data_IF_838405988642
#
_entry.id   IF_838405988642
#
_cell.length_a   1.000
_cell.length_b   1.000
_cell.length_c   1.000
_cell.angle_alpha   90.00
_cell.angle_beta   90.00
_cell.angle_gamma   90.00
#
_symmetry.space_group_name_H-M   'P 1'
#
loop_
_entity.id
_entity.type
_entity.pdbx_description
1 polymer ?
#
# COMPACT_ATOMS: atom_id res chain seq x y z
N UNK A 1 14.10 -22.94 -18.60
CA UNK A 1 13.36 -22.64 -19.37
C UNK A 1 13.51 -22.43 -20.96
N UNK A 2 14.42 -22.68 -21.80
CA UNK A 2 14.55 -22.75 -22.44
C UNK A 2 14.26 -24.24 -23.33
N UNK A 3 14.47 -25.45 -22.95
CA UNK A 3 14.10 -26.72 -22.75
C UNK A 3 12.59 -27.26 -22.70
N UNK A 4 11.93 -26.16 -21.58
CA UNK A 4 10.71 -26.65 -20.70
C UNK A 4 9.37 -27.10 -21.88
N UNK A 5 8.75 -27.58 -21.55
CA UNK A 5 7.40 -27.88 -22.67
C UNK A 5 6.34 -26.86 -22.60
N UNK A 6 6.28 -25.89 -21.79
CA UNK A 6 5.31 -25.06 -21.40
C UNK A 6 6.20 -23.54 -22.07
N UNK A 7 6.95 -23.86 -23.08
CA UNK A 7 7.68 -22.71 -24.34
C UNK A 7 6.72 -20.96 -23.70
N UNK A 8 5.67 -21.46 -23.92
CA UNK A 8 4.82 -20.38 -24.06
C UNK A 8 4.71 -19.38 -23.09
N UNK A 9 4.25 -20.48 -21.98
CA UNK A 9 4.65 -19.83 -20.35
C UNK A 9 5.50 -19.06 -19.99
N UNK A 10 6.52 -19.56 -20.18
CA UNK A 10 8.05 -19.35 -19.88
C UNK A 10 8.40 -17.77 -20.64
N UNK A 11 8.21 -17.92 -22.12
CA UNK A 11 8.36 -16.20 -22.59
C UNK A 11 7.64 -15.02 -22.47
N UNK A 12 6.41 -15.71 -22.25
CA UNK A 12 5.21 -14.63 -21.29
C UNK A 12 5.79 -13.96 -20.08
N UNK A 13 6.67 -15.16 -19.20
CA UNK A 13 7.40 -15.15 -17.95
C UNK A 13 8.26 -14.45 -18.46
N UNK A 14 9.20 -14.77 -19.42
CA UNK A 14 10.44 -13.54 -19.14
C UNK A 14 10.14 -12.27 -19.78
N UNK A 15 9.26 -12.07 -20.65
CA UNK A 15 8.83 -10.95 -21.31
C UNK A 15 8.04 -9.52 -19.80
N UNK A 16 7.09 -10.39 -19.03
CA UNK A 16 6.98 -9.91 -17.67
C UNK A 16 8.14 -9.28 -16.79
N UNK A 17 8.57 -10.82 -16.51
CA UNK A 17 10.63 -10.28 -15.45
C UNK A 17 10.62 -8.58 -16.58
N UNK A 18 10.61 -8.93 -17.88
CA UNK A 18 11.54 -7.34 -17.97
C UNK A 18 10.94 -6.15 -17.94
N UNK A 19 9.78 -6.34 -17.33
CA UNK A 19 8.78 -4.78 -16.99
C UNK A 19 9.17 -4.59 -15.28
N UNK A 20 8.96 -5.89 -14.75
CA UNK A 20 9.25 -5.36 -13.43
C UNK A 20 10.63 -6.13 -12.90
N UNK A 21 11.54 -5.55 -13.54
CA UNK A 21 13.29 -6.09 -13.04
C UNK A 21 13.83 -5.45 -12.23
N UNK A 22 14.66 -6.58 -11.57
CA UNK A 22 15.66 -6.33 -9.97
C UNK A 22 16.80 -6.86 -10.63
N UNK A 23 17.78 -5.95 -9.95
CA UNK A 23 19.11 -5.97 -10.21
C UNK A 23 19.84 -6.72 -9.01
N UNK A 24 21.10 -7.53 -9.13
CA UNK A 24 21.67 -8.02 -8.05
C UNK A 24 22.50 -7.25 -7.22
N UNK A 25 22.75 -6.11 -8.28
CA UNK A 25 24.13 -4.81 -7.72
C UNK A 25 23.43 -4.07 -6.48
N UNK A 26 22.17 -3.85 -6.10
CA UNK A 26 21.77 -2.98 -4.95
C UNK A 26 21.31 -3.75 -4.08
N UNK A 27 20.96 -5.37 -4.21
CA UNK A 27 20.34 -6.56 -2.87
C UNK A 27 21.33 -7.08 -2.26
N UNK A 28 22.51 -6.52 -2.22
CA UNK A 28 23.34 -6.98 -1.53
C UNK A 28 23.86 -8.43 -1.34
N UNK A 29 23.90 -9.26 -0.27
CA UNK A 29 24.23 -10.18 0.14
C UNK A 29 22.89 -10.94 -0.65
N UNK A 30 21.81 -11.07 -0.65
CA UNK A 30 20.76 -11.69 -0.65
C UNK A 30 20.74 -12.21 -2.41
N UNK A 31 21.82 -11.48 -3.33
CA UNK A 31 22.16 -11.68 -4.64
C UNK A 31 22.25 -12.82 -4.77
N UNK A 32 22.82 -13.68 -3.92
CA UNK A 32 23.92 -15.23 -3.68
C UNK A 32 22.65 -16.39 -3.44
N UNK A 33 21.15 -15.89 -3.30
CA UNK A 33 20.49 -16.77 -2.70
C UNK A 33 19.59 -16.83 -4.24
N UNK A 34 20.40 -18.43 -4.77
CA UNK A 34 19.30 -18.69 -6.17
C UNK A 34 18.04 -18.94 -5.50
N UNK A 35 17.71 -19.74 -4.13
CA UNK A 35 15.83 -19.67 -4.32
C UNK A 35 15.12 -18.23 -4.23
N UNK A 36 15.66 -17.01 -4.30
CA UNK A 36 15.64 -15.55 -4.19
C UNK A 36 14.83 -15.66 -5.26
N UNK A 37 15.64 -15.69 -6.07
CA UNK A 37 15.45 -15.26 -7.91
C UNK A 37 14.18 -15.85 -8.06
N UNK A 38 14.17 -16.89 -8.29
CA UNK A 38 13.41 -18.22 -8.71
C UNK A 38 11.94 -18.00 -8.15
N UNK A 39 11.64 -17.85 -7.31
CA UNK A 39 10.49 -17.31 -6.50
C UNK A 39 9.97 -16.55 -6.95
N UNK A 40 11.34 -15.11 -6.89
CA UNK A 40 10.46 -14.01 -7.63
C UNK A 40 10.01 -13.96 -9.47
N UNK A 41 11.07 -14.79 -10.00
CA UNK A 41 10.79 -15.24 -11.56
C UNK A 41 9.25 -16.04 -11.54
N UNK A 42 9.31 -17.26 -10.53
CA UNK A 42 7.64 -17.49 -10.32
C UNK A 42 6.38 -16.75 -10.21
N UNK A 43 6.54 -15.73 -9.95
CA UNK A 43 5.42 -15.00 -9.85
C UNK A 43 4.99 -14.50 -11.12
N UNK A 44 5.67 -14.32 -12.26
CA UNK A 44 5.61 -14.30 -13.63
C UNK A 44 5.13 -15.34 -13.97
N UNK A 45 5.55 -16.65 -13.96
CA UNK A 45 4.86 -18.02 -14.74
C UNK A 45 3.86 -18.31 -14.23
N UNK A 46 3.58 -17.97 -12.84
CA UNK A 46 2.24 -18.66 -12.48
C UNK A 46 1.16 -17.45 -12.56
N UNK A 47 1.67 -16.41 -13.59
CA UNK A 47 0.71 -15.30 -13.59
C UNK A 47 0.59 -14.81 -15.20
N UNK A 48 2.07 -15.83 -16.07
CA UNK A 48 1.73 -15.82 -17.66
C UNK A 48 0.44 -15.37 -18.10
N UNK A 49 -0.48 -15.80 -17.72
CA UNK A 49 -1.70 -15.48 -18.70
C UNK A 49 -2.77 -14.95 -17.82
N UNK A 50 -2.38 -14.11 -16.62
CA UNK A 50 -3.29 -14.26 -15.58
C UNK A 50 -3.52 -12.58 -15.65
N UNK A 51 -4.02 -11.95 -14.45
CA UNK A 51 -4.41 -10.12 -14.69
C UNK A 51 -2.91 -9.72 -13.85
N UNK A 52 -2.88 -8.63 -14.85
CA UNK A 52 -2.09 -7.86 -14.40
C UNK A 52 -1.97 -7.32 -12.73
N UNK A 53 -3.09 -6.62 -12.33
CA UNK A 53 -2.97 -6.50 -10.73
C UNK A 53 -2.75 -7.77 -10.19
N UNK A 54 -2.89 -9.16 -10.73
CA UNK A 54 -2.38 -10.25 -9.33
C UNK A 54 -0.89 -10.34 -9.77
N UNK A 55 0.01 -9.80 -10.53
CA UNK A 55 1.50 -9.56 -10.78
C UNK A 55 1.70 -8.66 -10.29
N UNK A 56 1.02 -7.40 -10.06
CA UNK A 56 1.17 -6.35 -9.22
C UNK A 56 1.43 -6.73 -7.68
N UNK A 57 0.36 -7.42 -7.39
CA UNK A 57 -0.49 -7.86 -5.72
C UNK A 57 1.22 -8.09 -5.55
N UNK A 58 1.62 -9.65 -6.21
CA UNK A 58 2.33 -10.27 -5.68
C UNK A 58 4.00 -9.52 -5.78
N UNK A 59 4.69 -8.58 -7.08
CA UNK A 59 5.54 -8.36 -6.93
C UNK A 59 5.97 -7.23 -5.41
N UNK A 60 4.17 -6.73 -5.37
CA UNK A 60 4.80 -5.39 -4.60
C UNK A 60 4.93 -6.44 -2.84
N UNK A 61 4.48 -7.47 -2.69
CA UNK A 61 5.11 -8.41 -1.29
C UNK A 61 5.93 -9.37 -1.75
N UNK A 62 6.75 -9.42 -2.83
CA UNK A 62 8.29 -9.72 -2.77
C UNK A 62 9.23 -9.13 -2.05
N UNK A 63 10.04 -9.75 -1.07
CA UNK A 63 11.21 -9.31 -0.06
C UNK A 63 12.11 -8.58 -1.12
N UNK A 64 12.31 -9.51 -2.40
CA UNK A 64 13.43 -8.70 -3.04
C UNK A 64 12.65 -7.45 -3.88
N UNK A 65 11.74 -7.38 -4.28
CA UNK A 65 11.71 -6.37 -5.06
C UNK A 65 11.42 -5.10 -4.32
N UNK A 66 11.36 -5.31 -2.64
CA UNK A 66 10.99 -4.51 -1.33
C UNK A 66 12.54 -4.14 -1.36
N UNK A 67 13.62 -4.81 -1.53
CA UNK A 67 15.11 -4.56 -1.11
C UNK A 67 15.28 -3.74 -2.42
N UNK A 68 15.21 -4.05 -3.24
CA UNK A 68 15.85 -3.17 -4.84
C UNK A 68 14.96 -1.78 -4.74
N UNK A 69 13.57 -1.69 -4.31
CA UNK A 69 13.25 -0.19 -4.67
C UNK A 69 13.16 0.40 -3.33
N UNK A 70 13.36 -0.27 -2.34
CA UNK A 70 13.98 0.50 -1.04
C UNK A 70 12.84 0.76 0.32
N UNK A 71 11.52 0.47 0.09
CA UNK A 71 10.55 0.21 0.64
C UNK A 71 10.34 -0.84 2.04
N UNK A 72 11.29 -1.58 1.57
CA UNK A 72 11.41 -2.97 2.91
C UNK A 72 11.82 -2.32 3.96
N UNK A 73 10.91 -2.47 5.28
CA UNK A 73 11.32 -1.71 6.60
C UNK A 73 10.73 -0.09 6.52
N UNK A 74 9.77 0.41 5.21
CA UNK A 74 10.07 2.04 5.51
C UNK A 74 8.86 2.12 6.58
N UNK A 75 9.01 2.84 6.95
CA UNK A 75 7.87 3.49 8.25
C UNK A 75 7.33 4.55 8.04
N UNK A 76 6.02 4.57 8.84
CA UNK A 76 5.02 6.07 8.60
C UNK A 76 6.01 7.18 9.41
N UNK A 77 5.95 8.47 8.90
CA UNK A 77 6.24 9.82 9.58
C UNK A 77 6.32 9.69 10.99
N UNK A 78 5.32 9.29 11.46
CA UNK A 78 4.42 9.46 12.88
C UNK A 78 5.61 8.28 13.27
N UNK A 79 5.77 7.30 12.79
CA UNK A 79 7.53 6.62 13.86
C UNK A 79 8.53 6.80 13.88
N UNK A 80 9.05 7.02 12.58
CA UNK A 80 10.23 7.48 12.32
C UNK A 80 11.05 8.89 12.42
N UNK A 81 9.90 9.49 12.10
CA UNK A 81 9.90 11.10 12.14
C UNK A 81 10.60 11.79 10.66
N UNK A 82 11.03 10.91 9.74
CA UNK A 82 11.17 10.87 8.12
C UNK A 82 10.25 10.18 7.10
N UNK A 83 10.14 10.90 6.22
CA UNK A 83 8.70 10.61 5.01
C UNK A 83 9.13 9.32 5.04
N UNK A 84 8.63 8.37 4.51
CA UNK A 84 8.74 7.26 3.52
C UNK A 84 9.33 7.36 2.14
N UNK A 85 10.06 6.24 2.07
CA UNK A 85 10.89 5.91 0.96
C UNK A 85 9.87 6.13 -0.20
N UNK A 86 10.12 6.95 -1.46
CA UNK A 86 9.48 7.20 -2.54
C UNK A 86 9.52 6.04 -3.82
N UNK A 87 10.56 5.27 -3.85
CA UNK A 87 11.20 4.41 -5.21
C UNK A 87 9.87 3.91 -5.64
N UNK A 88 9.82 2.77 -4.48
CA UNK A 88 8.71 2.06 -5.53
C UNK A 88 7.40 2.95 -5.81
N UNK A 89 6.78 3.90 -5.06
CA UNK A 89 5.75 4.65 -5.34
C UNK A 89 5.72 5.24 -7.30
N UNK A 90 7.29 5.71 -7.04
CA UNK A 90 7.68 6.87 -8.35
C UNK A 90 7.22 5.24 -9.06
N UNK A 91 8.21 4.41 -8.76
CA UNK A 91 8.34 3.16 -10.45
C UNK A 91 6.66 2.51 -10.22
N UNK A 92 6.25 2.24 -9.41
CA UNK A 92 4.65 1.55 -9.57
C UNK A 92 3.98 2.88 -10.83
N UNK A 93 3.82 4.00 -10.89
CA UNK A 93 3.63 5.07 -11.44
C UNK A 93 4.23 4.99 -13.02
N UNK A 94 5.15 4.78 -12.30
CA UNK A 94 6.05 5.83 -14.14
C UNK A 94 6.72 4.62 -14.84
N UNK A 95 7.06 3.55 -14.01
CA UNK A 95 7.82 2.08 -15.20
C UNK A 95 6.58 1.19 -15.28
N UNK A 96 5.88 0.84 -13.98
CA UNK A 96 5.07 -0.39 -13.75
C UNK A 96 3.34 -0.07 -14.88
N UNK A 97 2.78 1.27 -14.51
CA UNK A 97 1.32 1.19 -15.02
C UNK A 97 1.35 2.93 -15.69
N UNK A 98 0.86 3.82 -15.21
CA UNK A 98 0.28 4.80 -16.17
C UNK A 98 1.46 5.87 -17.21
N UNK A 99 2.82 5.89 -16.59
CA UNK A 99 3.80 6.56 -17.13
C UNK A 99 4.22 8.23 -16.92
N UNK A 100 4.64 8.87 -17.49
CA UNK A 100 4.79 10.11 -16.79
C UNK A 100 3.84 10.69 -17.60
N UNK A 101 3.55 10.79 -19.32
CA UNK A 101 2.84 11.54 -19.93
C UNK A 101 1.56 11.27 -19.81
N UNK A 102 0.32 12.41 -19.83
CA UNK A 102 -0.86 11.79 -20.61
C UNK A 102 -0.90 11.41 -22.02
N UNK A 103 -1.19 10.45 -22.26
CA UNK A 103 -1.11 9.75 -23.66
C UNK A 103 -2.53 9.61 -24.49
N UNK A 104 -2.83 9.70 -25.62
CA UNK A 104 -3.87 9.37 -26.47
C UNK A 104 -3.87 8.56 -26.95
N UNK A 105 -4.99 7.72 -27.19
CA UNK A 105 -4.60 5.91 -28.19
C UNK A 105 -4.18 5.47 -28.86
N UNK A 106 -3.45 6.55 -29.55
CA UNK A 106 -2.34 6.42 -30.66
C UNK A 106 -0.96 6.50 -30.02
N UNK A 107 -0.60 6.60 -29.11
CA UNK A 107 0.74 6.94 -28.05
C UNK A 107 1.05 8.46 -28.09
N UNK A 108 0.33 9.31 -28.72
CA UNK A 108 1.09 10.83 -28.98
C UNK A 108 0.63 11.51 -27.50
N UNK A 109 1.87 12.47 -26.57
CA UNK A 109 1.25 13.11 -25.84
C UNK A 109 0.27 14.10 -25.92
N UNK A 110 -0.73 14.13 -24.45
CA UNK A 110 -1.61 15.23 -24.55
C UNK A 110 -0.73 16.32 -24.21
N UNK A 111 -1.11 17.40 -24.93
CA UNK A 111 -0.35 18.99 -24.92
C UNK A 111 -1.27 20.07 -23.57
N UNK A 112 -0.76 20.71 -23.27
CA UNK A 112 -1.79 21.20 -22.68
C UNK A 112 -1.93 22.70 -23.38
N UNK A 113 -2.03 23.60 -23.17
CA UNK A 113 -2.55 25.21 -24.14
C UNK A 113 -1.22 25.73 -24.39
N UNK A 114 -0.39 25.38 -23.70
CA UNK A 114 1.40 26.24 -24.19
C UNK A 114 2.07 25.36 -24.78
N UNK A 115 1.76 23.99 -25.17
CA UNK A 115 2.27 23.06 -25.43
C UNK A 115 3.00 22.06 -25.40
N UNK A 116 2.76 22.39 -23.98
CA UNK A 116 3.77 21.17 -22.83
C UNK A 116 2.77 20.21 -22.76
N UNK A 117 3.27 18.83 -22.60
CA UNK A 117 3.04 17.68 -22.32
C UNK A 117 2.38 17.50 -20.92
N UNK A 118 0.96 16.98 -20.74
CA UNK A 118 0.55 16.98 -19.36
C UNK A 118 0.91 15.83 -18.69
N UNK A 119 1.50 15.96 -17.31
CA UNK A 119 1.67 14.64 -16.92
C UNK A 119 0.77 14.15 -16.13
N UNK A 120 0.53 12.76 -15.55
CA UNK A 120 0.11 11.81 -15.22
C UNK A 120 -0.31 11.97 -13.72
N UNK A 121 0.90 12.47 -13.09
CA UNK A 121 0.77 12.55 -11.84
C UNK A 121 2.01 13.61 -11.29
N UNK A 122 2.13 13.92 -9.75
CA UNK A 122 3.04 14.99 -9.50
C UNK A 122 3.93 14.20 -8.62
N UNK A 123 4.77 15.19 -7.93
CA UNK A 123 5.59 14.83 -7.25
C UNK A 123 4.71 14.86 -5.60
N UNK A 124 3.81 15.25 -5.43
CA UNK A 124 2.72 15.02 -4.26
C UNK A 124 1.81 13.82 -4.25
N UNK A 125 1.77 13.23 -5.48
CA UNK A 125 1.30 12.15 -5.24
C UNK A 125 2.38 10.99 -5.46
N UNK A 126 3.58 11.38 -5.29
CA UNK A 126 4.46 10.09 -5.02
C UNK A 126 4.61 10.52 -4.26
N UNK A 127 4.68 11.53 -3.08
CA UNK A 127 5.04 11.14 -1.59
C UNK A 127 3.34 10.49 -0.83
N UNK A 128 2.32 11.22 -1.02
CA UNK A 128 1.23 10.50 -0.80
C UNK A 128 1.15 8.97 -1.20
N UNK A 129 1.19 8.40 -2.71
CA UNK A 129 1.67 7.05 -2.60
C UNK A 129 2.79 5.88 -1.58
N UNK A 130 3.90 6.76 -1.56
CA UNK A 130 4.72 6.47 -0.69
C UNK A 130 4.40 5.62 0.63
N UNK A 131 3.36 6.57 1.73
CA UNK A 131 2.76 6.15 2.62
C UNK A 131 1.87 5.16 2.41
N UNK A 132 1.61 4.29 1.25
CA UNK A 132 1.00 3.08 0.87
C UNK A 132 2.00 1.81 1.65
N UNK A 133 3.33 2.41 1.13
CA UNK A 133 4.49 1.17 1.26
C UNK A 133 5.21 1.21 2.51
N UNK A 134 4.10 1.72 3.63
CA UNK A 134 4.78 1.55 4.70
C UNK A 134 4.71 0.78 5.81
N UNK A 135 5.89 -0.29 6.65
CA UNK A 135 4.85 -1.26 7.66
C UNK A 135 5.07 -2.21 6.86
N UNK A 136 5.65 -2.46 6.11
CA UNK A 136 6.33 -3.79 5.02
C UNK A 136 7.92 -4.57 5.64
N UNK A 137 7.59 -5.56 5.93
CA UNK A 137 8.95 -6.42 6.54
C UNK A 137 8.71 -7.55 6.60
N UNK A 138 10.00 -8.17 6.48
CA UNK A 138 10.12 -9.92 5.88
C UNK A 138 9.53 -10.77 7.07
N UNK A 139 9.15 -11.85 6.71
CA UNK A 139 8.68 -13.06 7.50
C UNK A 139 9.59 -13.42 8.52
N UNK A 140 9.33 -13.95 9.19
CA UNK A 140 9.85 -15.01 9.86
C UNK A 140 10.74 -15.95 9.42
N UNK A 141 12.42 -16.29 9.44
CA UNK A 141 13.16 -17.12 9.32
C UNK A 141 12.75 -18.65 9.09
N UNK A 142 12.24 -19.39 7.89
CA UNK A 142 12.12 -20.86 7.89
C UNK A 142 12.95 -21.49 8.78
N UNK A 143 12.85 -22.09 10.28
CA UNK A 143 14.18 -22.70 11.38
C UNK A 143 14.86 -23.72 10.60
N UNK A 144 13.85 -24.30 9.11
CA UNK A 144 14.77 -26.04 8.58
C UNK A 144 15.60 -24.87 7.65
N UNK A 145 15.27 -24.06 6.75
CA UNK A 145 15.81 -23.49 5.36
C UNK A 145 16.47 -22.52 5.45
N UNK A 146 15.99 -21.38 6.00
CA UNK A 146 17.23 -20.27 6.10
C UNK A 146 17.67 -20.29 7.25
N UNK A 147 17.77 -20.88 8.17
CA UNK A 147 18.87 -21.10 9.62
C UNK A 147 20.28 -21.15 9.70
N UNK A 148 20.74 -20.70 8.38
CA UNK A 148 22.54 -21.25 8.24
C UNK A 148 22.63 -20.77 9.74
N UNK A 149 23.74 -21.38 10.26
CA UNK A 149 24.44 -21.89 11.27
C UNK A 149 25.75 -20.77 11.25
N UNK A 150 25.40 -19.80 12.25
CA UNK A 150 26.26 -18.85 12.50
C UNK A 150 26.04 -17.22 11.39
N UNK A 151 24.73 -17.10 10.73
CA UNK A 151 24.44 -16.17 10.50
C UNK A 151 24.31 -15.06 11.83
N UNK A 152 24.74 -14.17 11.88
CA UNK A 152 24.36 -13.38 12.90
C UNK A 152 23.43 -12.22 13.01
N UNK A 153 22.35 -12.65 12.09
CA UNK A 153 21.23 -11.80 11.43
C UNK A 153 20.09 -12.76 11.67
N UNK A 154 20.39 -13.91 11.92
CA UNK A 154 18.95 -14.98 12.65
C UNK A 154 18.44 -15.67 11.35
N UNK A 155 18.58 -15.02 10.22
CA UNK A 155 18.55 -15.88 8.54
C UNK A 155 17.16 -15.05 8.24
N UNK A 156 17.70 -14.25 6.98
CA UNK A 156 16.60 -13.54 6.49
C UNK A 156 15.74 -14.34 5.59
N UNK A 157 14.20 -14.44 5.79
CA UNK A 157 13.13 -15.14 4.46
C UNK A 157 12.88 -14.02 3.80
N UNK A 158 13.81 -14.33 2.80
CA UNK A 158 13.56 -13.14 1.40
C UNK A 158 12.85 -13.87 0.12
N UNK A 159 12.06 -15.82 0.51
CA UNK A 159 11.31 -16.22 0.02
C UNK A 159 9.65 -15.68 -0.10
N UNK A 160 9.05 -15.85 1.11
CA UNK A 160 7.53 -15.83 1.10
C UNK A 160 7.70 -14.21 1.42
N UNK A 161 6.10 -14.13 0.60
CA UNK A 161 5.62 -12.61 0.84
C UNK A 161 5.56 -12.03 2.29
N UNK A 162 6.15 -10.58 2.16
CA UNK A 162 5.84 -10.22 3.10
C UNK A 162 5.04 -10.38 4.30
N UNK A 163 5.31 -9.71 5.79
CA UNK A 163 4.10 -9.18 6.81
C UNK A 163 4.12 -7.94 6.83
N UNK A 164 3.40 -7.68 7.32
CA UNK A 164 3.05 -6.21 8.41
C UNK A 164 3.28 -6.10 9.32
N UNK A 165 3.75 -5.15 9.87
CA UNK A 165 4.02 -4.18 11.33
C UNK A 165 2.93 -3.11 11.25
N UNK A 166 2.13 -3.47 11.98
CA UNK A 166 0.60 -2.26 12.50
C UNK A 166 1.81 -1.13 12.85
N UNK A 167 2.50 -1.14 13.67
CA UNK A 167 3.01 0.25 14.63
C UNK A 167 3.68 0.70 13.63
N UNK A 168 4.22 -0.12 12.27
CA UNK A 168 5.14 1.10 11.20
C UNK A 168 4.20 1.35 10.27
N UNK A 169 2.81 1.05 10.08
CA UNK A 169 2.01 1.35 8.82
C UNK A 169 1.31 2.80 9.12
N UNK A 170 1.55 3.74 8.01
CA UNK A 170 0.88 5.14 8.03
C UNK A 170 -0.54 4.56 8.02
N UNK A 171 -1.55 5.12 8.88
CA UNK A 171 -2.87 5.00 9.34
C UNK A 171 -3.72 6.17 8.16
N UNK A 172 -3.32 7.29 7.87
CA UNK A 172 -3.73 8.43 7.36
C UNK A 172 -4.19 8.28 5.64
N UNK A 173 -5.38 8.57 5.60
CA UNK A 173 -5.76 8.19 3.97
C UNK A 173 -4.91 8.98 2.95
N UNK A 174 -5.13 8.52 2.32
CA UNK A 174 -3.87 8.84 0.77
C UNK A 174 -5.11 9.12 0.01
N UNK A 175 -4.59 10.49 -0.88
CA UNK A 175 -5.10 10.53 -2.02
C UNK A 175 -4.80 10.11 -3.07
N UNK A 176 -5.66 10.01 -3.64
CA UNK A 176 -5.88 9.24 -5.24
C UNK A 176 -5.29 10.33 -6.07
N UNK A 177 -5.10 9.94 -7.75
CA UNK A 177 -5.30 10.70 -8.85
C UNK A 177 -6.22 11.42 -9.07
N UNK A 178 -7.49 10.88 -8.79
CA UNK A 178 -8.90 11.79 -9.18
C UNK A 178 -9.53 12.51 -8.21
N UNK A 179 -8.58 13.27 -6.98
CA UNK A 179 -8.99 13.61 -5.57
C UNK A 179 -9.85 13.28 -4.96
N UNK A 180 -9.73 11.83 -4.79
CA UNK A 180 -10.42 11.06 -4.39
C UNK A 180 -9.70 10.58 -3.17
N UNK A 181 -10.00 9.43 -2.49
CA UNK A 181 -8.73 8.66 -1.22
C UNK A 181 -8.56 7.41 -2.21
N UNK A 182 -7.50 6.54 -1.94
CA UNK A 182 -7.14 5.39 -2.27
C UNK A 182 -7.93 4.20 -1.78
N UNK A 183 -8.86 3.78 -2.26
CA UNK A 183 -10.19 2.53 -1.01
C UNK A 183 -11.13 3.48 -1.27
N UNK A 184 -11.56 4.06 -1.29
CA UNK A 184 -12.74 5.18 -1.69
C UNK A 184 -14.02 3.70 -2.53
N UNK A 185 -14.71 3.74 -1.79
CA UNK A 185 -15.72 3.07 -2.73
C UNK A 185 -15.44 1.38 -2.94
N UNK A 186 -14.55 1.14 -1.59
CA UNK A 186 -14.13 -0.82 -1.34
C UNK A 186 -14.34 -0.65 0.27
N UNK A 187 -14.56 0.19 1.10
CA UNK A 187 -14.33 0.54 2.59
C UNK A 187 -14.68 -1.69 2.85
N UNK A 188 -13.96 -2.13 2.99
CA UNK A 188 -14.10 -3.30 3.72
C UNK A 188 -13.20 -2.90 5.26
N UNK A 189 -12.94 -1.98 5.17
CA UNK A 189 -12.41 -1.24 6.54
C UNK A 189 -13.77 -1.96 7.42
N UNK A 190 -13.00 -2.91 8.63
CA UNK A 190 -14.05 -2.84 9.60
C UNK A 190 -13.74 -1.92 10.74
N UNK A 191 -12.52 -1.43 11.26
CA UNK A 191 -12.07 -0.31 12.09
C UNK A 191 -12.11 1.21 10.73
N UNK A 192 -13.00 2.41 11.63
CA UNK A 192 -12.78 3.43 10.84
C UNK A 192 -10.74 3.88 11.31
N UNK A 193 -10.37 4.92 11.02
CA UNK A 193 -8.98 5.26 11.00
C UNK A 193 -8.92 6.09 12.23
N UNK A 194 -8.00 6.10 13.08
CA UNK A 194 -7.53 7.02 13.87
C UNK A 194 -7.99 8.35 13.75
N UNK A 195 -7.79 9.17 12.36
CA UNK A 195 -8.28 10.27 11.88
C UNK A 195 -9.00 9.82 10.76
N UNK A 196 -10.72 10.50 10.73
CA UNK A 196 -11.31 9.94 9.73
C UNK A 196 -10.79 11.47 8.69
N UNK A 197 -11.20 11.16 7.34
CA UNK A 197 -11.11 12.33 6.20
C UNK A 197 -12.04 11.60 5.39
N UNK A 198 -13.39 11.93 5.43
CA UNK A 198 -14.52 11.14 4.63
C UNK A 198 -14.64 12.34 3.65
N UNK A 199 -15.22 12.28 2.22
CA UNK A 199 -15.71 12.98 1.40
C UNK A 199 -16.83 13.32 1.15
N UNK A 200 -17.77 13.85 1.23
CA UNK A 200 -19.39 14.01 0.97
C UNK A 200 -19.51 13.25 -0.56
N UNK A 201 -20.66 12.48 -0.01
CA UNK A 201 -21.24 11.50 -0.74
C UNK A 201 -21.07 10.09 -1.02
N UNK A 202 -19.65 9.81 -0.16
CA UNK A 202 -19.69 8.51 0.20
C UNK A 202 -20.24 7.83 1.58
N UNK A 203 -20.85 6.72 1.09
CA UNK A 203 -21.60 5.96 2.08
C UNK A 203 -20.50 5.03 2.77
N UNK A 204 -21.00 5.06 4.39
CA UNK A 204 -19.92 4.49 5.20
C UNK A 204 -20.72 3.36 6.19
N UNK A 205 -20.07 2.31 6.35
CA UNK A 205 -20.82 1.04 7.12
C UNK A 205 -20.15 0.78 8.50
N UNK A 206 -19.89 1.46 9.57
CA UNK A 206 -19.54 1.03 10.78
C UNK A 206 -19.71 -0.25 11.06
N UNK A 207 -18.33 -1.12 10.94
CA UNK A 207 -18.87 -2.61 11.65
C UNK A 207 -17.82 -2.60 12.50
N UNK A 208 -17.42 -1.71 13.85
CA UNK A 208 -16.68 -2.18 14.86
C UNK A 208 -17.42 -2.22 15.92
N UNK A 209 -17.23 -2.68 17.19
CA UNK A 209 -18.28 -3.21 18.17
C UNK A 209 -19.28 -1.68 18.54
N UNK A 210 -20.56 -1.95 18.91
CA UNK A 210 -20.76 -0.65 19.51
C UNK A 210 -20.58 -0.22 20.48
N UNK A 211 -20.03 0.31 20.96
CA UNK A 211 -19.33 1.10 21.94
C UNK A 211 -20.57 1.77 22.71
N UNK A 212 -20.45 1.16 23.91
CA UNK A 212 -21.88 1.64 25.32
C UNK A 212 -20.76 2.95 25.52
N UNK A 213 -21.60 3.38 26.58
CA UNK A 213 -21.06 4.81 27.14
C UNK A 213 -19.85 4.28 28.38
N UNK A 214 -20.19 2.81 28.87
CA UNK A 214 -19.11 2.55 29.61
C UNK A 214 -17.51 1.77 29.34
N UNK A 215 -17.94 1.33 27.81
CA UNK A 215 -16.90 1.13 27.39
C UNK A 215 -16.16 2.70 26.77
N UNK A 216 -16.93 3.43 26.62
CA UNK A 216 -16.21 4.89 26.27
C UNK A 216 -15.29 5.38 27.33
N UNK A 217 -16.12 4.93 28.66
CA UNK A 217 -15.37 5.67 29.78
C UNK A 217 -14.08 4.80 30.21
N UNK A 218 -14.26 3.86 30.20
CA UNK A 218 -12.96 2.70 30.07
C UNK A 218 -11.26 2.83 29.13
N UNK A 219 -12.13 3.93 27.91
CA UNK A 219 -10.92 3.92 27.27
C UNK A 219 -10.19 5.00 27.27
N UNK A 220 -10.11 5.81 28.48
CA UNK A 220 -10.00 7.35 28.93
C UNK A 220 -8.01 7.37 28.56
N UNK A 221 -7.82 7.78 27.54
CA UNK A 221 -6.96 8.13 27.01
C UNK A 221 -6.10 7.78 25.72
N UNK A 222 -6.63 6.72 24.99
CA UNK A 222 -6.00 6.08 23.76
C UNK A 222 -7.25 5.59 23.03
N UNK A 223 -6.70 5.75 21.07
CA UNK A 223 -7.42 5.34 20.53
C UNK A 223 -8.70 5.84 20.03
N UNK A 224 -9.44 6.43 20.41
CA UNK A 224 -11.02 6.46 20.06
C UNK A 224 -11.02 8.19 18.92
N UNK A 225 -11.31 7.87 17.54
CA UNK A 225 -11.84 9.11 16.99
C UNK A 225 -12.22 10.13 17.83
N UNK A 226 -11.11 11.30 17.75
CA UNK A 226 -11.74 12.94 18.51
C UNK A 226 -11.96 13.63 16.80
N UNK A 227 -13.60 14.10 17.15
CA UNK A 227 -14.20 14.67 15.98
C UNK A 227 -14.74 16.39 17.00
N UNK A 228 -14.37 17.10 16.44
CA UNK A 228 -15.05 18.44 17.04
C UNK A 228 -16.71 18.42 16.82
N UNK A 229 -17.32 18.50 17.99
CA UNK A 229 -18.70 18.91 18.25
C UNK A 229 -19.18 19.46 17.90
N UNK A 230 -18.79 20.87 17.34
CA UNK A 230 -19.05 21.69 17.03
C UNK A 230 -18.86 21.41 14.97
N UNK A 231 -18.02 20.52 14.70
CA UNK A 231 -18.77 20.58 13.40
C UNK A 231 -19.79 19.77 12.55
N UNK A 232 -19.58 20.23 11.39
CA UNK A 232 -20.98 19.33 10.72
C UNK A 232 -20.48 18.28 10.59
N UNK A 233 -19.65 17.69 10.25
CA UNK A 233 -19.40 15.83 10.45
C UNK A 233 -19.61 15.36 12.28
N UNK A 234 -18.99 15.60 12.73
CA UNK A 234 -19.75 15.04 14.04
C UNK A 234 -21.76 15.23 13.72
N UNK A 235 -22.15 16.30 13.52
CA UNK A 235 -23.73 15.84 13.30
C UNK A 235 -24.38 14.75 12.11
N UNK A 236 -23.68 14.41 11.54
CA UNK A 236 -23.62 13.41 10.27
C UNK A 236 -23.39 11.89 10.61
N UNK A 237 -22.12 12.09 11.75
CA UNK A 237 -21.35 10.49 11.69
C UNK A 237 -22.12 10.51 13.39
N UNK A 238 -22.04 11.01 14.01
CA UNK A 238 -22.38 10.52 15.46
C UNK A 238 -23.67 10.84 15.50
N UNK A 239 -24.22 9.65 16.72
CA UNK A 239 -25.61 9.66 17.81
C UNK A 239 -25.05 9.58 19.01
N UNK A 240 -25.52 10.42 19.96
CA UNK A 240 -25.05 10.19 21.23
C UNK A 240 -23.87 10.56 21.76
N UNK A 241 -23.52 10.52 22.98
CA UNK A 241 -22.19 10.38 23.33
C UNK A 241 -22.00 11.75 24.20
N UNK A 242 -20.88 12.49 24.61
CA UNK A 242 -20.50 13.50 25.33
C UNK A 242 -19.93 14.41 24.38
N UNK A 243 -20.87 15.49 24.25
CA UNK A 243 -20.49 16.29 23.40
C UNK A 243 -19.14 17.05 23.79
N UNK A 244 -18.80 17.62 24.93
CA UNK A 244 -17.54 17.80 25.76
C UNK A 244 -16.46 17.78 25.61
N UNK A 245 -16.13 16.05 25.19
CA UNK A 245 -15.39 15.57 24.97
C UNK A 245 -15.05 14.87 23.45
N UNK A 246 -16.00 15.41 22.99
CA UNK A 246 -15.35 15.05 21.17
C UNK A 246 -15.45 14.07 20.91
N UNK A 247 -16.01 13.15 22.09
CA UNK A 247 -16.29 11.66 21.72
C UNK A 247 -17.68 11.08 21.34
N UNK A 248 -18.06 10.12 20.13
CA UNK A 248 -19.49 10.10 20.11
C UNK A 248 -19.53 8.10 19.56
N UNK A 249 -20.87 8.05 20.13
CA UNK A 249 -21.43 6.68 19.08
C UNK A 249 -21.47 6.87 17.73
N UNK A 250 -20.89 6.48 16.78
CA UNK A 250 -20.91 6.57 14.92
C UNK A 250 -22.09 5.69 15.03
N UNK A 251 -23.19 6.70 13.82
CA UNK A 251 -23.68 5.69 13.27
C UNK A 251 -23.60 4.26 12.50
N UNK A 252 -24.23 3.42 12.29
CA UNK A 252 -24.07 2.42 11.83
C UNK A 252 -23.83 2.58 10.11
N UNK A 253 -24.49 3.41 9.61
CA UNK A 253 -24.93 3.61 8.40
C UNK A 253 -25.10 5.27 8.17
N UNK A 254 -24.38 5.82 7.53
CA UNK A 254 -24.12 7.29 7.07
C UNK A 254 -23.68 7.65 5.15
N UNK A 255 -24.44 8.20 4.49
CA UNK A 255 -23.68 8.90 3.64
C UNK A 255 -23.89 10.46 4.32
N UNK A 256 -22.67 11.13 3.76
CA UNK A 256 -22.00 12.24 4.08
C UNK A 256 -22.28 13.17 3.12
N UNK A 257 -22.66 14.45 3.67
CA UNK A 257 -22.77 15.67 2.98
C UNK A 257 -22.03 16.53 2.70
N UNK A 258 -21.51 16.44 3.81
CA UNK A 258 -19.96 17.08 4.53
C UNK A 258 -18.47 16.65 4.64
N UNK A 259 -17.49 17.30 4.26
CA UNK A 259 -16.31 16.44 4.49
C UNK A 259 -16.04 16.89 5.95
#
# INVERSE_FOLDING_TARGET
>A
AIYSNDQLRQRMAWGLYQIFVVSDKDIGRESQEVEIWHAYYDIFVRNAFGSFRDIMREVAYSPLMATYLTFLNSKAMAHSGKYPDENFAREIMQLFTIGLWQLYDNGTQVLNEQGAPIMTYTTDDVVTLARAWTGFTRQAARTNLENRDGAADGGRNNVDPMNFRPDWRDIFPKLDLHGGYIGDGFPLCADLPAQLFLRPGARYTYHGPKLTEQMMRSFEGEGLPLIDPSSSLYAELCWGGSKSAGRCTFRSQVTLQTE
#
